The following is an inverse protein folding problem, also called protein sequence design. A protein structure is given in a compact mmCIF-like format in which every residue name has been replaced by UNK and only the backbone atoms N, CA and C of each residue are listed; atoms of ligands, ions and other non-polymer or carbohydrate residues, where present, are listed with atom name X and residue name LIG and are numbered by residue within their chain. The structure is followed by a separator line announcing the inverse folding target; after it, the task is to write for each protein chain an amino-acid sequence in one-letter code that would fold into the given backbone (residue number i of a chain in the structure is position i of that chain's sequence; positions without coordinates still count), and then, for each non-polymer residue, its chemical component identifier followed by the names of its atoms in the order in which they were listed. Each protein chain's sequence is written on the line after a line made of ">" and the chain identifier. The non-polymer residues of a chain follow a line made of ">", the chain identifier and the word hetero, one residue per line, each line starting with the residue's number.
data_IF_597315992374
#
_entry.id   IF_597315992374
#
_cell.length_a   1.000
_cell.length_b   1.000
_cell.length_c   1.000
_cell.angle_alpha   90.00
_cell.angle_beta   90.00
_cell.angle_gamma   90.00
#
_symmetry.space_group_name_H-M   'P 1'
#
loop_
_entity.id
_entity.type
_entity.pdbx_description
1 polymer ?
#
# COMPACT_ATOMS: atom_id res chain seq x y z
N UNK A 1 -6.37 -3.72 79.47
CA UNK A 1 -6.48 -4.69 79.84
C UNK A 1 -5.94 -6.09 77.98
N UNK A 2 -5.06 -6.33 78.05
CA UNK A 2 -4.92 -7.95 78.43
C UNK A 2 -4.94 -8.51 76.40
N UNK A 3 -4.39 -8.73 76.01
CA UNK A 3 -3.01 -9.43 76.06
C UNK A 3 -2.29 -9.62 74.22
N UNK A 4 -0.76 -9.46 74.47
CA UNK A 4 0.17 -10.31 74.58
C UNK A 4 0.17 -11.34 73.13
N UNK A 5 1.47 -10.68 72.31
CA UNK A 5 2.60 -11.66 72.30
C UNK A 5 2.59 -12.62 71.50
N UNK A 6 3.37 -13.09 70.41
CA UNK A 6 4.67 -13.18 70.20
C UNK A 6 5.21 -13.77 68.76
N UNK A 7 6.11 -13.20 67.85
CA UNK A 7 7.98 -13.71 67.98
C UNK A 7 7.24 -15.38 67.12
N UNK A 8 8.28 -15.59 66.14
CA UNK A 8 9.28 -14.68 65.27
C UNK A 8 9.56 -15.54 64.06
N UNK A 9 10.46 -15.29 62.94
CA UNK A 9 10.67 -16.04 62.19
C UNK A 9 11.01 -16.18 60.69
N UNK A 10 11.98 -14.84 60.01
CA UNK A 10 12.77 -15.39 59.22
C UNK A 10 12.33 -16.41 57.67
N UNK A 11 12.80 -15.41 56.41
CA UNK A 11 13.32 -15.95 55.05
C UNK A 11 12.52 -15.86 54.36
N UNK A 12 12.45 -15.29 53.50
CA UNK A 12 13.58 -15.05 52.15
C UNK A 12 13.23 -15.09 50.85
N UNK A 13 12.47 -15.33 49.81
CA UNK A 13 12.36 -15.82 48.93
C UNK A 13 11.64 -14.44 47.60
N UNK A 14 12.24 -14.13 46.92
CA UNK A 14 11.38 -13.23 46.09
C UNK A 14 10.53 -13.93 45.29
N UNK A 15 9.32 -13.29 44.49
CA UNK A 15 8.31 -13.43 43.80
C UNK A 15 7.86 -12.45 43.27
N UNK A 16 7.37 -12.47 42.04
CA UNK A 16 7.17 -11.45 40.98
C UNK A 16 5.33 -11.51 41.37
N UNK A 17 4.92 -10.88 42.23
CA UNK A 17 3.37 -10.54 42.09
C UNK A 17 3.12 -9.83 41.15
N UNK A 18 1.88 -9.95 40.41
CA UNK A 18 0.99 -8.90 39.56
C UNK A 18 0.44 -7.76 39.94
N UNK A 19 1.21 -6.97 39.66
CA UNK A 19 0.35 -5.44 40.37
C UNK A 19 -0.88 -5.12 39.50
N UNK A 20 -1.98 -5.01 39.62
CA UNK A 20 -2.96 -4.69 38.96
C UNK A 20 -3.04 -3.09 38.40
N UNK A 21 -3.33 -2.33 37.74
CA UNK A 21 -3.28 -0.80 37.11
C UNK A 21 -3.97 0.35 38.38
N UNK A 22 -2.97 0.56 38.55
CA UNK A 22 -3.39 1.63 39.91
C UNK A 22 -4.08 2.46 39.35
N UNK A 23 -5.55 2.67 39.72
CA UNK A 23 -6.23 3.69 39.93
C UNK A 23 -5.71 5.03 40.70
N UNK A 24 -5.84 5.71 40.06
CA UNK A 24 -5.13 7.40 39.68
C UNK A 24 -6.87 7.95 40.32
N UNK A 25 -6.81 7.88 41.92
CA UNK A 25 -7.86 8.87 42.55
C UNK A 25 -7.97 10.37 41.91
N UNK A 26 -9.04 10.76 41.66
CA UNK A 26 -9.04 12.03 40.90
C UNK A 26 -8.22 13.27 42.27
N UNK A 27 -7.71 14.42 41.08
CA UNK A 27 -7.01 15.39 41.38
C UNK A 27 -8.11 16.64 39.92
N UNK A 28 -8.90 17.22 40.55
CA UNK A 28 -9.88 18.26 39.85
C UNK A 28 -8.94 19.18 38.78
N UNK A 29 -9.68 18.55 37.44
CA UNK A 29 -9.70 19.01 35.97
C UNK A 29 -10.66 18.98 35.20
N UNK A 30 -12.05 19.53 35.78
CA UNK A 30 -13.36 18.65 35.06
C UNK A 30 -13.55 19.75 33.53
N UNK A 31 -12.66 20.44 33.26
CA UNK A 31 -13.06 21.45 31.91
C UNK A 31 -12.22 20.90 30.83
N UNK A 32 -10.69 19.96 31.06
CA UNK A 32 -9.80 19.34 29.58
C UNK A 32 -10.44 17.61 29.42
N UNK A 33 -11.66 17.09 30.03
CA UNK A 33 -11.96 15.69 29.84
C UNK A 33 -12.77 15.59 28.85
N UNK A 34 -13.91 16.93 29.45
CA UNK A 34 -14.89 16.93 28.40
C UNK A 34 -15.04 17.50 27.53
N UNK A 35 -14.21 18.36 26.81
CA UNK A 35 -13.62 18.96 25.66
C UNK A 35 -12.61 18.07 24.73
N UNK A 36 -12.30 16.67 25.73
CA UNK A 36 -11.17 15.94 24.84
C UNK A 36 -12.12 14.91 24.52
N UNK A 37 -13.27 14.70 25.43
CA UNK A 37 -14.32 13.51 24.82
C UNK A 37 -14.79 14.32 23.52
N UNK A 38 -15.42 15.40 23.96
CA UNK A 38 -16.12 15.98 22.68
C UNK A 38 -15.79 15.76 21.74
N UNK A 39 -13.79 16.10 21.34
CA UNK A 39 -13.23 16.29 20.60
C UNK A 39 -13.33 14.83 19.88
N UNK A 40 -13.23 13.85 20.52
CA UNK A 40 -13.07 12.52 20.01
C UNK A 40 -14.11 12.08 19.49
N UNK A 41 -15.30 12.24 20.31
CA UNK A 41 -16.76 12.15 19.46
C UNK A 41 -17.24 12.79 18.14
N UNK A 42 -16.91 14.00 18.04
CA UNK A 42 -16.89 14.49 16.44
C UNK A 42 -15.55 13.86 15.48
N UNK A 43 -14.61 13.45 16.23
CA UNK A 43 -13.60 12.97 15.01
C UNK A 43 -14.24 11.24 14.66
N UNK A 44 -14.90 11.06 15.73
CA UNK A 44 -16.00 9.46 15.37
C UNK A 44 -16.76 10.19 14.57
N UNK A 45 -17.84 10.62 15.22
CA UNK A 45 -18.87 10.64 13.77
C UNK A 45 -18.86 11.65 12.36
N UNK A 46 -17.23 12.16 12.36
CA UNK A 46 -17.09 12.62 11.24
C UNK A 46 -15.96 11.18 10.21
N UNK A 47 -15.47 10.32 11.08
CA UNK A 47 -15.18 9.14 10.56
C UNK A 47 -16.18 8.38 9.55
N UNK A 48 -17.18 8.33 10.58
CA UNK A 48 -18.62 7.56 10.20
C UNK A 48 -18.58 7.36 8.75
N UNK A 49 -18.58 8.89 8.58
CA UNK A 49 -18.32 9.66 7.24
C UNK A 49 -18.08 9.25 6.14
N UNK A 50 -16.81 8.71 6.46
CA UNK A 50 -16.71 8.24 5.21
C UNK A 50 -15.71 6.64 5.34
N UNK A 51 -16.26 5.99 6.21
CA UNK A 51 -16.35 4.65 6.37
C UNK A 51 -17.74 4.52 5.87
N UNK A 52 -17.92 3.34 4.84
CA UNK A 52 -18.98 2.61 3.68
C UNK A 52 -20.10 1.91 5.43
N UNK A 53 -21.36 2.72 5.48
CA UNK A 53 -21.95 1.90 6.49
C UNK A 53 -23.42 1.10 5.81
N UNK A 54 -23.48 1.22 4.31
CA UNK A 54 -24.16 0.30 3.82
C UNK A 54 -23.73 -0.38 1.95
N UNK A 55 -24.60 -1.24 1.53
CA UNK A 55 -23.78 -1.91 0.59
C UNK A 55 -23.51 -0.70 -0.59
N UNK A 56 -24.24 0.29 -0.84
CA UNK A 56 -23.93 0.68 -2.11
C UNK A 56 -22.90 1.77 -1.83
N UNK A 57 -22.42 1.81 -0.40
CA UNK A 57 -21.48 2.62 -0.19
C UNK A 57 -20.34 2.03 0.11
N UNK A 58 -19.99 1.07 -0.05
CA UNK A 58 -19.08 -0.32 -0.26
C UNK A 58 -18.77 -0.54 -1.47
N UNK A 59 -19.78 -0.44 -2.82
CA UNK A 59 -19.29 -0.24 -4.06
C UNK A 59 -18.97 0.77 -4.35
N UNK A 60 -19.74 1.79 -3.72
CA UNK A 60 -18.77 3.37 -4.59
C UNK A 60 -17.50 3.73 -3.79
N UNK A 61 -17.14 2.61 -2.73
CA UNK A 61 -15.87 2.46 -2.40
C UNK A 61 -14.89 1.30 -3.15
N UNK A 62 -15.73 1.05 -3.63
CA UNK A 62 -14.76 -0.33 -4.83
C UNK A 62 -13.76 0.42 -6.18
N UNK A 63 -15.41 1.06 -6.60
CA UNK A 63 -15.01 1.92 -7.52
C UNK A 63 -14.01 3.13 -7.63
N UNK A 64 -13.77 4.02 -6.42
CA UNK A 64 -12.87 4.80 -5.91
C UNK A 64 -11.67 4.18 -5.85
N UNK A 65 -11.03 3.02 -5.20
CA UNK A 65 -9.99 2.65 -5.15
C UNK A 65 -9.83 2.12 -6.10
N UNK A 66 -10.82 1.54 -7.04
CA UNK A 66 -9.94 1.05 -9.05
C UNK A 66 -9.83 2.40 -9.41
N UNK A 67 -9.96 3.60 -9.33
CA UNK A 67 -9.90 4.66 -9.52
C UNK A 67 -8.15 5.19 -8.97
N UNK A 68 -8.37 5.18 -7.88
CA UNK A 68 -6.61 5.50 -7.13
C UNK A 68 -5.61 4.53 -7.56
N UNK A 69 -6.02 3.35 -7.51
CA UNK A 69 -5.01 2.76 -8.11
C UNK A 69 -4.60 2.50 -9.59
N UNK A 70 -5.68 2.93 -10.42
CA UNK A 70 -5.03 2.98 -11.98
C UNK A 70 -4.14 4.15 -12.10
N UNK A 71 -4.82 4.97 -11.45
CA UNK A 71 -3.91 6.51 -11.46
C UNK A 71 -2.69 6.26 -10.97
N UNK A 72 -2.54 5.27 -9.76
CA UNK A 72 -1.24 5.48 -9.38
C UNK A 72 -0.31 4.45 -10.16
N UNK A 73 -0.59 3.26 -10.78
CA UNK A 73 0.01 2.55 -11.69
C UNK A 73 0.27 3.48 -13.34
N UNK A 74 -0.26 4.75 -13.20
CA UNK A 74 -0.25 5.65 -14.62
C UNK A 74 1.11 6.42 -14.14
N UNK A 75 1.00 7.21 -12.82
CA UNK A 75 2.13 8.31 -12.75
C UNK A 75 3.35 7.64 -11.98
N UNK A 76 3.57 6.59 -11.24
CA UNK A 76 4.37 5.58 -10.86
C UNK A 76 4.96 4.45 -11.51
N UNK A 77 4.07 3.53 -11.95
CA UNK A 77 4.96 2.56 -12.54
C UNK A 77 5.25 2.61 -14.46
N UNK A 78 4.70 3.57 -14.61
CA UNK A 78 5.07 3.78 -16.52
C UNK A 78 3.80 3.13 -16.91
N UNK A 79 2.82 2.91 -17.00
CA UNK A 79 1.63 1.99 -17.64
C UNK A 79 1.34 3.17 -18.69
N UNK A 80 1.93 3.04 -19.98
CA UNK A 80 1.51 3.82 -20.92
C UNK A 80 0.46 4.03 -20.78
N UNK A 81 -0.38 5.55 -21.08
CA UNK A 81 -1.11 6.64 -21.19
C UNK A 81 -2.03 5.93 -22.59
N UNK A 82 -2.17 4.93 -22.96
CA UNK A 82 -3.27 4.13 -23.42
C UNK A 82 -4.48 4.80 -23.56
N UNK A 83 -5.20 5.26 -24.68
CA UNK A 83 -6.42 5.03 -25.28
C UNK A 83 -7.45 4.20 -24.45
N UNK A 84 -7.08 2.55 -24.33
CA UNK A 84 -7.34 1.89 -23.45
C UNK A 84 -7.80 1.95 -21.60
N UNK A 85 -6.48 2.43 -21.16
CA UNK A 85 -6.61 2.51 -19.85
C UNK A 85 -8.06 4.34 -19.81
N UNK A 86 -7.86 5.61 -20.64
CA UNK A 86 -8.76 5.89 -20.79
C UNK A 86 -10.23 5.33 -20.58
N UNK A 87 -10.51 4.82 -21.74
CA UNK A 87 -11.97 3.98 -21.95
C UNK A 87 -12.20 3.21 -20.38
N UNK A 88 -11.64 2.50 -19.48
CA UNK A 88 -11.54 2.23 -18.27
C UNK A 88 -11.62 3.36 -17.15
N UNK A 89 -11.32 4.60 -17.09
CA UNK A 89 -12.04 5.35 -16.47
C UNK A 89 -13.36 5.85 -16.64
N UNK A 90 -13.70 6.20 -18.14
CA UNK A 90 -14.99 6.30 -18.81
C UNK A 90 -15.74 5.12 -18.19
N UNK A 91 -15.71 3.70 -18.45
CA UNK A 91 -16.34 2.95 -17.83
C UNK A 91 -16.46 3.41 -16.31
N UNK A 92 -15.63 3.32 -15.34
CA UNK A 92 -15.34 3.40 -14.09
C UNK A 92 -16.69 4.59 -13.45
N UNK A 93 -16.46 5.60 -13.95
CA UNK A 93 -17.42 7.49 -14.40
C UNK A 93 -18.88 6.58 -14.52
N UNK A 94 -18.50 6.41 -15.70
CA UNK A 94 -20.27 5.81 -15.85
C UNK A 94 -20.75 4.69 -15.01
N UNK A 95 -19.99 3.77 -14.92
CA UNK A 95 -20.49 2.94 -13.41
C UNK A 95 -21.09 3.42 -12.41
N UNK A 96 -20.56 4.76 -11.60
CA UNK A 96 -20.03 5.56 -10.38
C UNK A 96 -21.51 6.46 -10.70
N UNK A 97 -21.42 7.11 -11.69
CA UNK A 97 -23.27 7.66 -12.13
C UNK A 97 -23.85 6.81 -12.27
N UNK A 98 -24.33 5.69 -13.09
CA UNK A 98 -25.00 4.58 -12.74
C UNK A 98 -25.52 4.43 -11.25
N UNK A 99 -24.27 4.15 -9.82
CA UNK A 99 -24.69 3.87 -8.87
C UNK A 99 -25.36 4.34 -8.23
N UNK A 100 -25.57 6.51 -8.97
CA UNK A 100 -26.11 7.37 -8.48
C UNK A 100 -27.70 7.45 -8.41
N UNK A 101 -27.60 6.58 -9.71
CA UNK A 101 -28.91 6.80 -10.57
C UNK A 101 -29.74 5.80 -9.71
N UNK A 102 -28.94 4.68 -9.22
CA UNK A 102 -29.82 3.28 -8.81
C UNK A 102 -30.38 3.66 -7.12
N UNK A 103 -29.20 4.58 -6.79
CA UNK A 103 -29.02 4.53 -5.18
C UNK A 103 -29.05 5.95 -5.08
N UNK A 104 -30.73 6.80 -5.13
CA UNK A 104 -30.35 8.08 -4.65
C UNK A 104 -29.76 8.78 -3.47
N UNK A 105 -29.44 7.82 -2.36
CA UNK A 105 -28.85 8.34 -1.13
C UNK A 105 -27.52 8.28 -1.35
N UNK A 106 -27.30 7.92 -1.77
CA UNK A 106 -25.23 8.30 -2.67
C UNK A 106 -24.95 9.45 -2.81
N UNK A 107 -25.77 10.34 -3.73
CA UNK A 107 -25.87 11.36 -3.74
C UNK A 107 -25.42 12.40 -1.82
N UNK A 108 -26.31 12.22 -1.21
CA UNK A 108 -26.72 12.87 0.29
C UNK A 108 -25.23 12.50 0.74
N UNK A 109 -24.85 11.22 0.49
CA UNK A 109 -23.25 10.59 1.02
C UNK A 109 -21.90 11.46 0.48
N UNK A 110 -21.90 11.53 -0.66
CA UNK A 110 -20.77 12.35 -1.57
C UNK A 110 -21.09 13.75 -1.35
N UNK A 111 -22.14 14.21 -1.10
CA UNK A 111 -22.05 15.72 -0.51
C UNK A 111 -21.15 15.98 0.96
N UNK A 112 -22.25 14.85 1.46
CA UNK A 112 -21.59 14.83 3.26
C UNK A 112 -19.88 15.21 3.12
N UNK A 113 -19.52 13.98 2.63
CA UNK A 113 -18.04 13.73 2.19
C UNK A 113 -17.11 14.60 2.57
N UNK A 114 -17.45 15.64 0.75
CA UNK A 114 -17.08 16.50 0.39
C UNK A 114 -17.09 17.75 1.19
N UNK A 115 -18.81 18.02 1.78
CA UNK A 115 -18.98 19.04 2.78
C UNK A 115 -17.73 18.67 4.12
N UNK A 116 -18.02 17.62 4.72
CA UNK A 116 -17.20 17.34 5.54
C UNK A 116 -15.72 17.67 5.55
N UNK A 117 -15.04 17.39 4.98
CA UNK A 117 -13.78 17.65 3.90
C UNK A 117 -13.54 19.00 4.27
N UNK A 118 -14.20 19.88 3.03
CA UNK A 118 -13.95 20.95 3.17
C UNK A 118 -14.22 22.17 4.42
N UNK A 119 -15.02 21.59 4.99
CA UNK A 119 -15.16 22.99 6.16
C UNK A 119 -14.80 22.70 7.88
N UNK A 120 -14.29 21.11 7.42
CA UNK A 120 -14.47 21.00 9.02
C UNK A 120 -12.36 20.13 8.98
N UNK A 121 -11.57 20.97 9.06
CA UNK A 121 -10.04 20.82 9.45
C UNK A 121 -9.57 19.28 10.37
N UNK A 122 -10.87 19.30 11.29
CA UNK A 122 -10.39 18.22 12.29
C UNK A 122 -10.70 16.86 11.69
N UNK A 123 -11.68 16.76 10.54
CA UNK A 123 -12.11 15.93 9.54
C UNK A 123 -11.41 15.02 8.51
N UNK A 124 -9.80 16.17 7.89
CA UNK A 124 -9.32 16.32 7.01
C UNK A 124 -7.69 15.16 7.71
N UNK A 125 -8.41 14.52 9.31
CA UNK A 125 -6.70 13.74 9.32
C UNK A 125 -6.93 12.40 8.85
N UNK A 126 -5.89 11.94 8.69
CA UNK A 126 -5.95 10.33 8.64
C UNK A 126 -6.51 9.56 9.34
N UNK A 127 -6.62 9.77 10.79
CA UNK A 127 -7.46 8.36 11.06
C UNK A 127 -9.06 8.82 10.68
N UNK A 128 -10.00 10.46 10.36
CA UNK A 128 -10.92 10.79 9.99
C UNK A 128 -11.33 10.18 8.15
N UNK A 129 -10.36 10.79 7.86
CA UNK A 129 -10.56 10.75 6.10
C UNK A 129 -9.17 9.46 5.72
N UNK A 130 -9.03 8.61 6.00
CA UNK A 130 -8.07 7.80 5.64
C UNK A 130 -7.44 7.64 4.38
N UNK A 131 -8.10 7.76 3.17
CA UNK A 131 -8.02 8.08 1.99
C UNK A 131 -7.91 9.18 1.00
N UNK A 132 -7.21 9.96 1.29
CA UNK A 132 -7.28 11.10 0.68
C UNK A 132 -7.45 11.10 -1.24
N UNK A 133 -6.82 10.23 -1.79
CA UNK A 133 -6.80 9.80 -2.91
C UNK A 133 -8.18 9.73 -3.75
N UNK A 134 -9.31 8.98 -2.62
CA UNK A 134 -10.61 9.01 -3.12
C UNK A 134 -11.35 10.53 -2.95
N UNK A 135 -11.20 11.13 -2.58
CA UNK A 135 -11.70 12.38 -2.21
C UNK A 135 -11.80 13.01 -3.67
N UNK A 136 -11.04 13.06 -3.99
CA UNK A 136 -10.78 14.10 -6.27
C UNK A 136 -12.07 13.46 -6.53
N UNK A 137 -11.89 12.05 -6.97
CA UNK A 137 -12.86 11.33 -8.08
C UNK A 137 -14.17 11.44 -7.26
N UNK A 138 -14.97 11.57 -6.27
CA UNK A 138 -16.15 12.32 -5.68
C UNK A 138 -16.72 13.17 -6.42
N UNK A 139 -15.68 14.17 -6.91
CA UNK A 139 -16.21 15.65 -7.53
C UNK A 139 -16.32 14.91 -8.88
N UNK A 140 -16.00 13.88 -9.63
CA UNK A 140 -16.24 13.39 -10.62
C UNK A 140 -18.73 13.44 -10.68
N UNK A 141 -18.74 12.86 -9.58
CA UNK A 141 -19.93 12.83 -9.50
C UNK A 141 -20.98 13.83 -8.72
N UNK A 142 -19.99 14.25 -8.27
CA UNK A 142 -20.67 15.72 -7.41
C UNK A 142 -21.40 16.68 -8.31
N UNK A 143 -22.68 16.90 -7.72
CA UNK A 143 -23.33 17.93 -7.67
C UNK A 143 -23.51 19.51 -7.46
N UNK A 144 -22.08 19.28 -6.19
CA UNK A 144 -22.36 20.68 -5.01
C UNK A 144 -21.19 21.48 -4.73
N UNK A 145 -19.82 20.25 -5.33
CA UNK A 145 -18.84 20.69 -5.29
C UNK A 145 -18.11 20.45 -6.54
N UNK A 146 -16.59 21.10 -6.43
CA UNK A 146 -15.82 21.25 -8.07
C UNK A 146 -14.55 21.22 -7.01
N UNK A 147 -13.37 20.91 -8.10
CA UNK A 147 -12.13 20.51 -7.25
C UNK A 147 -11.56 22.54 -6.53
N UNK A 148 -12.09 23.30 -7.44
CA UNK A 148 -11.89 25.10 -6.61
C UNK A 148 -12.84 24.78 -5.13
N UNK A 149 -13.78 24.33 -4.83
CA UNK A 149 -14.04 24.38 -3.73
C UNK A 149 -13.35 23.73 -2.36
N UNK A 150 -12.52 22.66 -2.93
CA UNK A 150 -12.02 21.80 -1.61
C UNK A 150 -10.58 21.79 -1.87
N UNK A 151 -9.64 22.17 -3.19
CA UNK A 151 -8.28 22.47 -3.18
C UNK A 151 -7.62 22.79 -2.51
N UNK A 152 -7.51 23.89 -1.91
CA UNK A 152 -6.65 24.50 -0.47
C UNK A 152 -6.86 23.30 0.56
N UNK A 153 -8.03 22.83 1.51
CA UNK A 153 -8.20 22.21 2.46
C UNK A 153 -6.99 20.50 1.78
N UNK A 154 -7.28 20.29 0.49
CA UNK A 154 -6.79 18.69 -0.01
C UNK A 154 -5.32 19.54 0.00
N UNK A 155 -4.69 20.32 -0.35
CA UNK A 155 -3.28 20.63 -0.74
C UNK A 155 -2.39 20.71 0.58
N UNK A 156 -3.12 21.46 1.75
CA UNK A 156 -2.81 22.01 3.10
C UNK A 156 -2.39 20.30 3.85
N UNK A 157 -3.57 19.65 3.84
CA UNK A 157 -3.55 18.25 4.10
C UNK A 157 -2.60 17.04 3.21
N UNK A 158 -2.55 17.15 1.51
CA UNK A 158 -1.58 16.39 1.14
C UNK A 158 -0.21 16.84 2.04
N UNK A 159 0.08 17.75 1.91
CA UNK A 159 1.15 18.96 2.35
C UNK A 159 2.16 18.15 3.59
N UNK A 160 0.93 18.13 4.65
CA UNK A 160 1.18 17.58 6.08
C UNK A 160 1.25 15.87 5.90
N UNK A 161 0.28 15.08 4.99
CA UNK A 161 0.62 13.92 5.23
C UNK A 161 2.07 13.39 4.12
N UNK A 162 2.25 14.03 3.24
CA UNK A 162 3.27 14.27 2.29
C UNK A 162 4.29 14.24 3.07
N UNK A 163 4.49 14.97 4.00
CA UNK A 163 5.42 15.52 4.62
C UNK A 163 6.39 14.26 5.24
N UNK A 164 5.92 13.53 5.84
CA UNK A 164 6.43 11.63 6.44
C UNK A 164 7.20 11.43 5.04
N UNK A 165 6.85 11.11 4.10
CA UNK A 165 7.06 10.39 3.15
C UNK A 165 7.92 11.31 1.99
N UNK A 166 8.10 12.82 2.36
CA UNK A 166 9.22 13.10 1.95
C UNK A 166 10.54 13.12 2.78
N UNK A 167 10.21 12.86 4.07
CA UNK A 167 11.39 12.56 5.04
C UNK A 167 11.86 11.53 4.51
N UNK A 168 11.08 10.71 4.43
CA UNK A 168 11.79 9.40 3.86
C UNK A 168 12.86 9.38 2.38
N UNK A 169 12.72 10.49 2.03
CA UNK A 169 13.58 10.39 0.53
C UNK A 169 14.49 11.75 1.06
N UNK A 170 13.75 12.34 1.54
CA UNK A 170 15.12 13.19 2.13
C UNK A 170 15.19 13.29 3.40
N UNK A 171 15.80 12.54 4.33
CA UNK A 171 15.61 12.79 5.72
C UNK A 171 16.05 14.68 6.13
N UNK A 172 16.80 15.38 5.64
CA UNK A 172 17.18 16.67 6.36
C UNK A 172 15.81 17.80 6.22
N UNK A 173 14.90 17.16 5.10
CA UNK A 173 13.55 17.73 5.50
C UNK A 173 12.60 17.41 6.82
N UNK A 174 13.29 17.13 7.49
CA UNK A 174 12.93 16.70 8.61
C UNK A 174 12.97 18.03 9.71
N UNK A 175 14.41 18.18 9.80
CA UNK A 175 14.70 19.75 10.41
C UNK A 175 13.92 21.37 9.56
N UNK A 176 13.27 21.90 10.51
CA UNK A 176 13.05 23.24 9.82
C UNK A 176 13.63 24.19 9.91
N UNK A 177 14.45 24.25 9.09
CA UNK A 177 15.23 25.84 9.25
C UNK A 177 14.07 26.61 8.53
N UNK A 178 13.83 28.04 9.07
CA UNK A 178 12.19 28.92 8.68
C UNK A 178 13.24 29.61 7.58
N UNK A 179 12.52 29.88 6.42
CA UNK A 179 12.70 30.92 5.22
C UNK A 179 14.29 30.03 4.39
N UNK A 180 13.84 28.58 4.75
CA UNK A 180 14.81 27.64 3.38
C UNK A 180 14.08 27.73 2.49
N UNK A 181 14.05 28.17 1.21
CA UNK A 181 13.57 28.71 -0.49
C UNK A 181 13.86 27.03 -0.54
N UNK A 182 14.91 26.47 -0.27
CA UNK A 182 15.60 25.37 -1.21
C UNK A 182 14.02 24.12 -0.88
N UNK A 183 14.13 24.37 0.39
CA UNK A 183 13.05 23.31 0.83
C UNK A 183 11.62 23.15 -0.41
N UNK A 184 11.54 24.39 -1.36
CA UNK A 184 10.32 24.32 -2.07
C UNK A 184 10.81 22.94 -2.92
N UNK A 185 12.15 23.00 -3.46
CA UNK A 185 12.12 22.12 -4.68
C UNK A 185 12.68 20.75 -4.03
N UNK A 186 13.44 20.77 -2.74
CA UNK A 186 13.43 19.54 -2.21
C UNK A 186 12.14 18.64 -1.72
N UNK A 187 11.17 19.50 -1.75
CA UNK A 187 9.86 18.92 -0.93
C UNK A 187 9.22 18.26 -2.64
N UNK A 188 9.24 18.85 -3.72
CA UNK A 188 8.87 18.42 -4.90
C UNK A 188 9.24 16.99 -5.15
N UNK A 189 10.74 17.23 -5.46
CA UNK A 189 11.67 16.15 -5.90
C UNK A 189 11.29 15.22 -4.99
N UNK A 190 11.03 14.95 -3.68
CA UNK A 190 11.07 14.02 -2.48
C UNK A 190 9.36 13.77 -2.75
N UNK A 191 8.02 14.58 -3.21
CA UNK A 191 7.15 13.72 -3.26
C UNK A 191 6.63 13.97 -4.65
N UNK A 192 6.99 13.37 -5.44
CA UNK A 192 6.66 14.11 -7.00
C UNK A 192 5.58 13.08 -7.72
N UNK A 193 5.64 11.38 -7.01
CA UNK A 193 4.55 10.90 -7.52
C UNK A 193 3.18 11.28 -6.71
N UNK A 194 3.37 11.34 -5.43
CA UNK A 194 1.95 12.20 -5.06
C UNK A 194 1.35 13.11 -5.74
N UNK A 195 2.55 14.08 -6.10
CA UNK A 195 1.87 15.27 -6.95
C UNK A 195 0.95 14.99 -8.18
N UNK A 196 1.94 13.83 -8.78
CA UNK A 196 1.45 13.47 -9.62
C UNK A 196 0.27 12.72 -9.85
N UNK A 197 0.09 12.05 -9.38
CA UNK A 197 -1.29 11.48 -8.29
C UNK A 197 -2.48 12.60 -8.21
N UNK A 198 -2.27 13.59 -8.21
CA UNK A 198 -2.90 14.67 -7.17
C UNK A 198 -3.18 15.15 -9.05
N UNK A 199 -2.59 15.45 -9.49
CA UNK A 199 -2.90 16.38 -11.05
C UNK A 199 -3.37 15.80 -11.39
N UNK A 200 -3.17 14.15 -11.88
CA UNK A 200 -3.77 13.18 -12.77
C UNK A 200 -4.83 13.15 -12.50
N UNK A 201 -5.40 12.92 -11.08
CA UNK A 201 -6.78 13.22 -10.02
C UNK A 201 -7.67 14.09 -11.12
N UNK A 202 -7.03 15.55 -10.48
CA UNK A 202 -7.92 16.50 -11.21
C UNK A 202 -7.96 16.94 -12.41
N UNK A 203 -6.86 16.74 -13.10
CA UNK A 203 -7.14 16.27 -14.75
C UNK A 203 -7.98 15.38 -15.06
N UNK A 204 -7.98 14.17 -14.58
CA UNK A 204 -9.25 13.24 -15.17
C UNK A 204 -10.79 13.96 -14.74
N UNK A 205 -10.98 14.39 -13.71
CA UNK A 205 -12.24 14.86 -13.17
C UNK A 205 -12.54 15.91 -13.96
N UNK A 206 -11.62 16.94 -14.47
CA UNK A 206 -12.42 18.23 -15.96
C UNK A 206 -12.17 17.41 -17.12
N UNK A 207 -11.61 16.46 -17.60
CA UNK A 207 -11.44 15.55 -18.72
C UNK A 207 -12.42 14.92 -18.78
N UNK A 208 -13.12 14.41 -17.89
CA UNK A 208 -14.51 13.81 -17.82
C UNK A 208 -15.83 14.30 -17.70
N UNK A 209 -15.66 15.67 -16.94
CA UNK A 209 -16.91 16.65 -16.90
C UNK A 209 -16.27 17.72 -17.15
N UNK A 210 -16.37 18.18 -18.64
CA UNK A 210 -15.74 19.62 -19.30
C UNK A 210 -16.67 20.94 -18.57
N UNK A 211 -16.10 21.99 -18.25
CA UNK A 211 -16.72 22.90 -17.93
C UNK A 211 -17.52 23.15 -18.96
N UNK A 212 -18.67 23.92 -19.13
CA UNK A 212 -19.61 24.39 -20.22
C UNK A 212 -18.87 25.50 -20.44
N UNK A 213 -20.16 26.30 -21.20
CA UNK A 213 -20.09 28.06 -21.00
C UNK A 213 -20.47 29.02 -20.02
N UNK A 214 -21.29 28.45 -19.44
CA UNK A 214 -21.73 28.91 -17.84
C UNK A 214 -20.76 28.60 -17.02
N UNK A 215 -19.33 28.11 -17.17
CA UNK A 215 -17.99 28.05 -16.74
C UNK A 215 -18.60 26.59 -15.45
N UNK A 216 -19.33 25.90 -15.29
CA UNK A 216 -19.86 24.83 -14.66
C UNK A 216 -19.78 23.74 -15.36
N UNK A 217 -19.50 22.22 -14.66
CA UNK A 217 -19.05 21.30 -15.05
C UNK A 217 -20.56 20.49 -15.56
N UNK A 218 -20.35 19.93 -16.63
CA UNK A 218 -21.11 18.84 -17.32
C UNK A 218 -21.94 18.22 -16.47
N UNK A 219 -23.30 18.44 -16.89
CA UNK A 219 -24.35 17.45 -16.25
C UNK A 219 -24.28 16.60 -15.86
N UNK A 220 -24.14 15.24 -14.80
CA UNK A 220 -24.13 13.75 -14.48
C UNK A 220 -24.99 13.17 -15.98
N UNK A 221 -26.47 13.70 -16.40
CA UNK A 221 -27.14 13.56 -17.29
C UNK A 221 -26.92 13.15 -18.32
N UNK A 222 -25.80 14.66 -18.71
CA UNK A 222 -25.52 14.67 -20.29
C UNK A 222 -23.96 13.59 -20.16
N UNK A 223 -23.29 13.85 -19.51
CA UNK A 223 -22.15 13.25 -19.31
C UNK A 223 -22.54 11.61 -19.25
N UNK A 224 -23.52 11.20 -18.95
CA UNK A 224 -24.30 9.78 -18.92
C UNK A 224 -24.37 9.57 -20.64
N UNK A 225 -25.40 10.04 -21.02
CA UNK A 225 -25.81 10.14 -22.67
C UNK A 225 -24.78 10.34 -23.27
N UNK A 226 -23.67 11.07 -23.32
CA UNK A 226 -22.18 10.68 -23.93
C UNK A 226 -21.85 9.40 -23.81
N UNK A 227 -21.26 8.46 -22.50
CA UNK A 227 -21.55 7.44 -22.40
C UNK A 227 -22.03 6.60 -23.19
N UNK A 228 -23.28 6.68 -23.10
CA UNK A 228 -24.40 5.53 -23.52
C UNK A 228 -24.65 4.87 -25.34
N UNK A 229 -24.23 6.97 -25.58
CA UNK A 229 -24.33 6.66 -27.42
C UNK A 229 -22.57 6.32 -28.00
N UNK A 230 -21.94 6.73 -27.01
CA UNK A 230 -19.87 6.35 -27.72
C UNK A 230 -19.90 4.88 -27.02
N UNK A 231 -20.90 4.03 -25.98
CA UNK A 231 -21.08 2.41 -25.88
C UNK A 231 -19.71 2.68 -24.44
N UNK A 232 -19.34 3.48 -23.95
CA UNK A 232 -18.33 3.97 -23.05
C UNK A 232 -17.08 4.33 -23.11
N UNK A 233 -16.78 4.55 -25.00
CA UNK A 233 -15.98 5.01 -25.41
C UNK A 233 -15.26 6.73 -25.71
N UNK A 234 -14.00 6.60 -25.28
CA UNK A 234 -13.91 8.44 -25.30
C UNK A 234 -14.17 9.09 -26.45
N UNK A 235 -14.77 10.13 -26.73
CA UNK A 235 -14.83 11.10 -28.30
C UNK A 235 -13.54 11.09 -28.59
N UNK A 236 -13.36 11.11 -29.79
CA UNK A 236 -11.77 11.53 -30.32
C UNK A 236 -11.08 12.64 -30.02
N UNK A 237 -11.69 13.97 -29.56
CA UNK A 237 -10.98 15.21 -28.79
C UNK A 237 -10.69 14.53 -27.45
N UNK A 238 -11.49 14.02 -26.77
CA UNK A 238 -11.24 13.52 -25.36
C UNK A 238 -9.58 12.67 -25.79
N UNK A 239 -9.41 11.72 -26.66
CA UNK A 239 -8.23 11.07 -26.68
C UNK A 239 -7.02 12.19 -26.76
N UNK A 240 -7.31 12.99 -27.67
CA UNK A 240 -6.42 14.24 -27.63
C UNK A 240 -6.16 14.80 -26.93
N UNK A 241 -7.29 15.08 -25.87
CA UNK A 241 -6.53 15.84 -24.76
C UNK A 241 -6.09 15.39 -23.72
N UNK A 242 -6.64 14.02 -23.81
CA UNK A 242 -5.74 12.93 -22.73
C UNK A 242 -4.16 12.67 -22.84
N UNK A 243 -3.75 12.39 -23.90
CA UNK A 243 -2.37 12.29 -24.60
C UNK A 243 -1.79 13.24 -24.07
N UNK A 244 -1.94 14.57 -24.22
CA UNK A 244 -1.45 15.78 -24.43
C UNK A 244 -1.81 16.75 -22.79
N UNK A 245 -2.41 15.78 -21.95
CA UNK A 245 -2.41 16.27 -20.32
C UNK A 245 -1.65 14.95 -20.16
N UNK A 246 -1.79 14.27 -20.09
CA UNK A 246 -0.59 13.22 -19.32
C UNK A 246 0.56 13.72 -19.86
N UNK A 247 1.06 13.85 -20.17
CA UNK A 247 2.05 14.18 -21.40
C UNK A 247 2.40 15.75 -20.03
N UNK A 248 1.71 16.83 -20.44
CA UNK A 248 1.96 17.88 -19.61
C UNK A 248 2.38 17.30 -18.31
N UNK A 249 1.43 16.63 -17.64
CA UNK A 249 1.52 16.23 -16.16
C UNK A 249 3.05 15.48 -16.10
N UNK A 250 3.27 14.35 -16.73
CA UNK A 250 4.12 13.93 -16.50
C UNK A 250 5.91 14.44 -16.70
N UNK A 251 5.75 15.32 -17.04
CA UNK A 251 6.38 16.66 -17.43
C UNK A 251 6.81 18.06 -16.51
N UNK A 252 5.42 18.06 -15.84
CA UNK A 252 5.51 18.87 -14.69
C UNK A 252 6.44 18.98 -13.33
N UNK A 253 7.71 19.20 -13.50
CA UNK A 253 8.65 18.51 -12.72
C UNK A 253 8.78 20.26 -12.05
N UNK A 254 7.99 21.24 -11.93
CA UNK A 254 8.55 22.68 -11.27
C UNK A 254 7.19 23.00 -10.70
N UNK A 255 7.07 23.72 -9.10
CA UNK A 255 6.05 24.02 -8.43
C UNK A 255 5.02 25.01 -9.52
N UNK A 256 5.20 25.64 -10.22
CA UNK A 256 4.63 26.45 -11.22
C UNK A 256 3.64 25.80 -12.76
N UNK A 257 4.81 24.80 -13.02
CA UNK A 257 4.10 23.34 -13.96
C UNK A 257 2.67 22.32 -13.11
N UNK A 258 3.20 22.60 -11.74
CA UNK A 258 2.36 21.96 -10.96
C UNK A 258 0.96 22.36 -10.93
N UNK A 259 1.15 23.61 -10.61
CA UNK A 259 -0.49 24.81 -9.91
C UNK A 259 -0.74 24.84 -11.30
N UNK A 260 -0.19 25.07 -12.43
CA UNK A 260 -0.92 25.71 -13.40
C UNK A 260 -1.87 24.46 -13.76
N UNK A 261 -1.41 22.76 -13.82
CA UNK A 261 -2.02 21.68 -13.98
C UNK A 261 -3.24 21.64 -12.94
N UNK A 262 -2.89 22.12 -11.79
CA UNK A 262 -3.69 22.46 -10.98
C UNK A 262 -4.69 23.36 -11.21
N UNK A 263 -4.82 24.24 -11.99
CA UNK A 263 -6.23 25.09 -12.28
C UNK A 263 -6.15 26.04 -10.85
N UNK A 264 -4.60 26.19 -10.27
CA UNK A 264 -4.40 27.04 -9.11
C UNK A 264 -3.16 28.43 -8.90
N UNK A 265 -3.41 29.29 -8.57
CA UNK A 265 -2.76 30.07 -8.48
C UNK A 265 -1.49 29.34 -7.31
N UNK A 266 0.31 29.73 -8.21
CA UNK A 266 1.01 29.56 -6.84
C UNK A 266 1.14 30.47 -6.12
N UNK A 267 1.12 30.54 -4.57
CA UNK A 267 1.74 31.30 -3.62
C UNK A 267 3.14 32.17 -4.18
N UNK A 268 3.21 33.48 -3.38
CA UNK A 268 4.64 33.94 -4.16
C UNK A 268 5.91 32.65 -2.85
N UNK A 269 7.00 32.26 -3.39
CA UNK A 269 7.85 31.65 -3.23
C UNK A 269 8.36 31.66 -1.55
N UNK A 270 8.06 32.73 -1.17
CA UNK A 270 8.25 32.95 0.65
C UNK A 270 6.95 32.38 0.75
N UNK A 271 6.06 32.60 1.15
CA UNK A 271 4.89 32.13 1.23
C UNK A 271 4.63 30.76 1.33
N UNK A 272 4.68 30.23 -0.07
CA UNK A 272 4.59 28.86 -0.18
C UNK A 272 5.96 27.99 0.69
N UNK A 273 6.88 28.42 0.89
CA UNK A 273 8.25 27.70 1.84
C UNK A 273 7.61 27.55 3.33
N UNK A 274 6.71 28.38 3.68
CA UNK A 274 6.46 29.06 5.33
C UNK A 274 4.93 27.75 5.40
N UNK A 275 4.47 27.67 4.30
CA UNK A 275 3.18 26.58 3.89
C UNK A 275 3.73 25.25 4.27
N UNK A 276 5.07 25.16 3.52
CA UNK A 276 5.63 23.85 3.56
C UNK A 276 6.35 23.35 4.78
N UNK A 277 6.93 24.88 5.41
CA UNK A 277 7.42 24.78 6.91
C UNK A 277 6.74 24.38 7.73
N UNK A 278 5.41 25.21 7.53
CA UNK A 278 3.92 24.80 8.75
C UNK A 278 3.29 23.28 8.65
N UNK A 279 3.50 22.56 7.40
CA UNK A 279 3.27 21.50 7.39
C UNK A 279 4.27 20.09 8.22
N UNK A 280 5.36 20.64 8.30
CA UNK A 280 6.54 19.57 9.20
C UNK A 280 5.68 19.71 10.19
N UNK A 281 5.23 20.55 10.72
CA UNK A 281 4.90 21.34 12.26
C UNK A 281 3.73 20.27 12.51
N UNK A 282 2.44 20.71 11.77
CA UNK A 282 1.45 20.03 11.71
C UNK A 282 1.66 18.58 11.14
N UNK A 283 1.97 17.99 10.61
CA UNK A 283 2.51 16.71 10.49
C UNK A 283 2.90 15.79 11.82
N UNK A 284 3.68 16.62 12.08
CA UNK A 284 4.11 16.02 13.99
C UNK A 284 2.78 16.20 14.47
N UNK A 285 2.42 17.46 14.70
CA UNK A 285 1.12 17.34 15.87
C UNK A 285 -0.06 16.60 15.62
N UNK A 286 -0.09 16.41 14.46
CA UNK A 286 -1.30 15.26 14.21
C UNK A 286 -0.83 13.96 14.41
N UNK A 287 0.57 13.76 14.22
CA UNK A 287 0.82 12.76 14.88
C UNK A 287 1.47 11.85 13.62
N UNK A 288 1.49 12.53 12.15
CA UNK A 288 1.50 11.59 11.15
C UNK A 288 2.96 10.73 11.14
N UNK A 289 4.04 11.56 12.32
CA UNK A 289 5.23 10.88 12.75
C UNK A 289 5.94 11.47 14.27
N UNK A 290 6.60 11.30 14.80
CA UNK A 290 7.16 11.67 15.84
C UNK A 290 8.03 12.45 16.07
N UNK A 291 8.79 13.02 17.32
CA UNK A 291 10.02 13.18 17.73
C UNK A 291 11.30 11.97 17.13
N UNK A 292 10.89 11.28 17.11
CA UNK A 292 11.85 9.63 17.49
C UNK A 292 11.84 8.94 15.94
N UNK A 293 10.87 9.58 14.80
CA UNK A 293 10.93 8.81 14.20
C UNK A 293 12.48 8.59 13.61
N UNK A 294 12.31 7.45 12.62
CA UNK A 294 13.87 7.48 12.25
C UNK A 294 14.21 7.25 10.64
N UNK A 295 13.54 8.15 10.03
CA UNK A 295 12.84 8.46 8.58
C UNK A 295 13.37 7.57 7.61
N UNK A 296 15.05 7.33 7.75
CA UNK A 296 16.04 6.09 7.31
C UNK A 296 15.21 4.69 7.78
N UNK A 297 14.90 4.85 8.18
CA UNK A 297 14.42 3.36 8.78
C UNK A 297 13.23 3.23 8.27
N UNK A 298 12.44 4.13 8.02
CA UNK A 298 11.14 3.82 7.32
C UNK A 298 11.32 3.29 5.90
N UNK A 299 11.56 1.82 5.79
CA UNK A 299 10.99 1.46 4.62
C UNK A 299 10.16 1.72 3.66
N UNK A 300 10.95 1.77 2.27
CA UNK A 300 10.40 3.03 1.24
C UNK A 300 9.12 1.63 0.65
N UNK A 301 8.19 0.76 1.25
CA UNK A 301 7.33 -0.32 1.12
C UNK A 301 6.52 -0.68 2.03
N UNK A 302 5.76 0.35 2.08
CA UNK A 302 3.98 0.07 2.52
C UNK A 302 2.93 -0.30 1.91
N UNK A 303 3.47 -1.09 0.81
CA UNK A 303 2.54 -1.74 0.00
C UNK A 303 3.10 -2.74 -0.65
N UNK A 304 2.83 -4.10 -0.59
CA UNK A 304 2.80 -5.10 -1.06
C UNK A 304 3.50 -5.10 -2.78
N UNK A 305 4.89 -5.04 -2.78
CA UNK A 305 5.13 -5.20 -3.97
C UNK A 305 5.04 -6.20 -5.14
N UNK A 306 3.99 -5.78 -6.42
CA UNK A 306 3.61 -6.83 -7.45
C UNK A 306 4.97 -6.84 -8.41
N UNK A 307 5.66 -7.47 -8.25
CA UNK A 307 7.72 -7.68 -8.65
C UNK A 307 7.08 -7.69 -10.49
N UNK A 308 7.52 -6.93 -11.54
CA UNK A 308 7.52 -7.11 -12.54
C UNK A 308 8.94 -7.82 -13.19
N UNK A 309 9.15 -8.40 -14.32
CA UNK A 309 10.43 -8.86 -15.30
C UNK A 309 11.36 -7.84 -14.48
N UNK A 310 12.61 -8.53 -14.00
CA UNK A 310 14.24 -7.42 -13.90
C UNK A 310 13.82 -6.57 -12.34
N UNK A 311 12.71 -6.18 -12.08
CA UNK A 311 12.41 -5.56 -10.44
C UNK A 311 13.37 -6.39 -9.51
N UNK A 312 13.94 -5.64 -8.43
CA UNK A 312 14.38 -6.30 -7.27
C UNK A 312 13.11 -5.48 -5.84
N UNK A 313 13.20 -6.18 -5.30
CA UNK A 313 13.02 -5.98 -3.57
C UNK A 313 13.75 -5.93 -2.52
N UNK A 314 13.88 -4.78 -1.72
CA UNK A 314 14.93 -4.98 -0.45
C UNK A 314 14.01 -5.31 0.69
N UNK A 315 14.23 -6.28 1.26
CA UNK A 315 13.23 -6.55 2.30
C UNK A 315 13.88 -6.04 3.58
N UNK A 316 13.03 -6.26 5.03
CA UNK A 316 13.53 -5.33 6.20
C UNK A 316 14.82 -6.15 6.95
N UNK A 317 15.77 -5.73 7.37
CA UNK A 317 17.21 -6.20 7.91
C UNK A 317 16.71 -6.83 9.03
N UNK A 318 16.15 -7.29 9.42
CA UNK A 318 15.53 -7.81 10.67
C UNK A 318 14.79 -8.76 10.49
N UNK A 319 14.50 -9.65 9.24
CA UNK A 319 13.97 -10.43 8.70
C UNK A 319 14.29 -11.71 9.24
N UNK A 320 14.02 -13.10 9.83
CA UNK A 320 14.31 -13.95 10.44
C UNK A 320 13.49 -15.08 9.65
N UNK A 321 12.14 -15.13 9.18
CA UNK A 321 11.65 -16.08 8.29
C UNK A 321 10.96 -15.61 7.42
N UNK A 322 10.91 -16.00 5.92
CA UNK A 322 10.38 -15.91 5.21
C UNK A 322 9.54 -17.66 4.69
N UNK A 323 8.29 -17.19 3.99
CA UNK A 323 7.54 -17.93 3.37
C UNK A 323 7.57 -17.97 1.40
N UNK A 324 8.03 -18.59 0.80
CA UNK A 324 7.45 -18.54 -0.48
C UNK A 324 6.17 -19.81 -0.42
N UNK A 325 5.28 -18.96 -1.34
CA UNK A 325 4.16 -19.76 -1.15
C UNK A 325 3.83 -19.56 -2.81
N UNK A 326 3.92 -20.86 -3.65
CA UNK A 326 3.39 -20.71 -5.13
C UNK A 326 1.89 -21.76 -4.78
N UNK A 327 0.91 -20.73 -6.07
CA UNK A 327 -0.91 -21.14 -6.19
C UNK A 327 -0.91 -21.22 -7.35
N UNK A 328 -1.64 -22.51 -8.21
CA UNK A 328 -2.07 -22.65 -8.96
C UNK A 328 -3.31 -23.01 -9.27
N UNK A 329 -4.05 -22.94 -10.40
CA UNK A 329 -5.47 -23.77 -10.89
C UNK A 329 -5.27 -24.01 -11.86
N UNK A 330 -5.64 -25.66 -11.74
CA UNK A 330 -5.59 -26.40 -13.49
C UNK A 330 -6.84 -25.65 -14.44
N UNK A 331 -6.32 -25.77 -15.67
CA UNK A 331 -7.01 -25.76 -16.47
C UNK A 331 -8.08 -27.15 -17.47
N UNK A 332 -7.56 -28.59 -16.85
CA UNK A 332 -7.68 -29.49 -17.37
C UNK A 332 -7.13 -30.57 -16.85
N UNK A 333 -6.25 -31.80 -17.70
CA UNK A 333 -5.95 -33.33 -16.71
C UNK A 333 -5.00 -32.46 -15.83
N UNK A 334 -4.82 -33.22 -14.89
CA UNK A 334 -3.75 -33.25 -13.27
C UNK A 334 -2.23 -32.62 -14.22
N UNK A 335 -1.74 -31.63 -13.98
CA UNK A 335 -0.42 -31.30 -14.29
C UNK A 335 0.22 -30.57 -12.92
N UNK A 336 1.18 -30.55 -12.49
CA UNK A 336 1.91 -30.30 -11.57
C UNK A 336 3.06 -29.15 -11.82
N UNK A 337 2.55 -27.82 -10.84
CA UNK A 337 4.19 -27.21 -11.07
C UNK A 337 4.91 -27.36 -9.70
N UNK A 338 5.61 -27.08 -9.75
CA UNK A 338 7.22 -27.17 -8.53
C UNK A 338 7.87 -25.90 -8.28
N UNK A 339 8.17 -25.52 -7.33
CA UNK A 339 8.59 -24.55 -6.66
C UNK A 339 10.21 -24.63 -6.16
N UNK A 340 11.13 -24.88 -6.44
CA UNK A 340 12.20 -25.27 -6.36
C UNK A 340 13.02 -24.15 -5.73
N UNK A 341 14.05 -24.48 -4.19
CA UNK A 341 14.46 -23.33 -4.08
C UNK A 341 15.94 -23.88 -4.29
N UNK A 342 16.63 -23.22 -4.81
CA UNK A 342 18.99 -23.73 -4.58
C UNK A 342 19.57 -22.31 -3.40
N UNK A 343 19.87 -23.27 -2.87
CA UNK A 343 20.91 -22.57 -1.63
C UNK A 343 22.45 -22.24 -2.22
N UNK A 344 23.08 -21.41 -2.28
CA UNK A 344 24.42 -20.92 -2.94
C UNK A 344 25.18 -20.12 -1.91
N UNK A 345 26.48 -20.47 -2.06
CA UNK A 345 27.07 -19.76 -1.93
C UNK A 345 28.50 -18.88 -2.70
N UNK A 346 28.25 -17.81 -2.91
CA UNK A 346 28.87 -17.12 -3.90
C UNK A 346 28.29 -17.79 -5.73
N UNK A 347 29.27 -18.05 -6.41
CA UNK A 347 28.64 -19.16 -6.95
C UNK A 347 28.36 -20.49 -7.28
N UNK A 348 28.75 -21.38 -5.81
CA UNK A 348 28.63 -22.47 -5.60
C UNK A 348 27.40 -22.99 -5.11
N UNK A 349 26.58 -23.91 -5.94
CA UNK A 349 25.53 -24.37 -5.50
C UNK A 349 25.41 -25.09 -3.84
N UNK A 350 25.38 -25.22 -3.01
CA UNK A 350 24.96 -26.29 -1.58
C UNK A 350 24.00 -27.12 -1.24
N UNK A 351 23.49 -26.71 -1.90
CA UNK A 351 21.91 -27.67 -2.27
C UNK A 351 20.75 -26.93 -2.89
N UNK A 352 19.60 -27.84 -2.27
CA UNK A 352 18.18 -27.40 -2.88
C UNK A 352 17.03 -27.74 -1.87
N UNK A 353 15.79 -27.46 -1.94
CA UNK A 353 14.56 -28.52 -1.91
C UNK A 353 14.12 -28.17 -2.78
N UNK A 354 12.85 -29.57 -2.94
CA UNK A 354 11.77 -29.42 -3.98
C UNK A 354 10.81 -30.47 -3.62
N UNK A 355 10.04 -30.92 -4.41
CA UNK A 355 8.81 -31.83 -3.82
C UNK A 355 9.69 -32.98 -3.64
N UNK A 356 10.96 -33.74 -4.39
CA UNK A 356 11.07 -35.17 -3.49
C UNK A 356 12.53 -35.00 -2.42
N UNK A 357 13.04 -33.76 -2.31
CA UNK A 357 14.07 -33.29 -1.16
C UNK A 357 13.54 -32.08 -0.53
N UNK A 358 12.66 -32.04 0.58
CA UNK A 358 11.80 -31.50 0.69
C UNK A 358 12.60 -30.85 2.40
N UNK A 359 13.77 -30.83 2.56
CA UNK A 359 14.32 -30.11 3.83
C UNK A 359 16.00 -30.15 3.40
N UNK A 360 16.30 -29.00 3.87
CA UNK A 360 18.13 -28.45 3.72
C UNK A 360 18.37 -27.83 4.92
N UNK A 361 19.80 -27.99 5.23
CA UNK A 361 20.40 -27.70 6.72
C UNK A 361 20.86 -28.09 7.35
N UNK A 362 20.13 -29.37 8.20
CA UNK A 362 20.18 -30.39 9.10
C UNK A 362 21.72 -30.54 9.68
N UNK A 363 22.84 -30.64 8.30
CA UNK A 363 24.12 -30.96 8.56
C UNK A 363 25.07 -29.76 8.94
N UNK A 364 24.59 -28.90 8.78
CA UNK A 364 25.07 -27.63 9.21
C UNK A 364 24.87 -27.28 10.77
N UNK A 365 24.36 -27.71 11.73
CA UNK A 365 23.89 -27.79 12.97
C UNK A 365 24.59 -28.53 14.12
N UNK A 366 25.22 -29.56 13.41
CA UNK A 366 26.24 -30.15 14.43
C UNK A 366 27.47 -29.63 14.69
N UNK A 367 26.96 -29.77 16.09
CA UNK A 367 28.06 -28.96 17.15
C UNK A 367 29.15 -30.37 17.93
N UNK A 368 30.23 -30.36 18.23
CA UNK A 368 30.92 -31.40 19.09
C UNK A 368 30.75 -30.41 20.49
N UNK A 369 30.29 -31.15 21.25
CA UNK A 369 30.49 -30.84 22.40
C UNK A 369 31.12 -31.58 23.62
N UNK A 370 31.99 -31.00 24.79
CA UNK A 370 32.79 -32.42 25.73
C UNK A 370 31.83 -32.55 26.46
N UNK A 371 32.14 -33.85 26.87
CA UNK A 371 30.96 -34.69 27.62
C UNK A 371 31.38 -34.47 28.78
N UNK A 372 30.51 -33.73 29.36
CA UNK A 372 30.88 -33.35 31.17
C UNK A 372 32.14 -32.17 30.74
N UNK A 373 33.29 -32.14 31.97
CA UNK A 373 34.20 -31.37 31.91
C UNK A 373 35.52 -32.27 31.50
N UNK A 374 35.19 -33.18 30.59
CA UNK A 374 36.55 -34.20 29.57
C UNK A 374 36.63 -32.99 28.59
N UNK A 375 38.28 -33.38 28.29
CA UNK A 375 38.83 -32.48 27.69
C UNK A 375 39.33 -33.03 26.45
N UNK A 376 38.92 -34.88 26.25
CA UNK A 376 39.54 -36.09 25.35
C UNK A 376 38.13 -36.40 24.73
N UNK A 377 36.81 -35.67 25.38
CA UNK A 377 35.78 -37.31 25.25
C UNK A 377 34.56 -35.95 24.83
N UNK A 378 34.26 -36.36 23.35
CA UNK A 378 33.44 -35.28 22.76
C UNK A 378 31.94 -35.99 22.43
N UNK A 379 30.75 -35.61 22.42
CA UNK A 379 29.72 -35.53 22.40
C UNK A 379 29.34 -34.73 21.42
N UNK A 380 28.47 -35.54 19.87
CA UNK A 380 28.18 -34.69 19.01
C UNK A 380 26.83 -34.32 19.53
N UNK A 381 26.29 -33.20 19.55
CA UNK A 381 25.09 -32.80 19.78
C UNK A 381 24.69 -32.29 18.75
N UNK A 382 23.67 -33.41 18.14
CA UNK A 382 22.86 -32.74 16.86
C UNK A 382 21.65 -31.94 17.04
N UNK A 383 21.71 -30.14 17.34
CA UNK A 383 20.65 -29.64 17.27
C UNK A 383 20.38 -28.96 15.79
N UNK A 384 20.83 -29.91 14.83
CA UNK A 384 20.16 -29.60 13.54
C UNK A 384 18.93 -29.37 13.37
N UNK A 385 18.50 -28.31 12.97
CA UNK A 385 16.99 -27.96 12.33
C UNK A 385 17.31 -27.56 10.76
N UNK A 386 16.34 -28.64 9.91
CA UNK A 386 16.41 -27.83 8.72
C UNK A 386 16.03 -26.29 8.29
N UNK A 387 16.74 -25.50 8.33
CA UNK A 387 16.85 -23.89 8.16
C UNK A 387 15.89 -23.70 6.60
N UNK A 388 15.51 -24.68 5.79
CA UNK A 388 14.78 -24.15 4.57
C UNK A 388 13.94 -25.85 4.48
N UNK A 389 12.31 -25.93 3.86
CA UNK A 389 11.37 -26.87 4.58
C UNK A 389 10.35 -26.46 2.93
N UNK A 390 10.45 -27.63 2.07
CA UNK A 390 9.49 -27.40 1.20
C UNK A 390 8.29 -28.37 1.95
N UNK A 391 6.76 -28.19 1.43
CA UNK A 391 5.59 -28.98 1.99
C UNK A 391 5.28 -29.87 1.28
N UNK A 392 6.13 -30.18 0.00
CA UNK A 392 5.57 -31.02 -1.12
C UNK A 392 4.33 -30.57 -2.04
N UNK A 393 3.70 -31.63 -2.52
CA UNK A 393 2.56 -31.15 -2.93
C UNK A 393 1.16 -31.09 -2.50
N UNK A 394 0.58 -29.89 -2.27
CA UNK A 394 -0.38 -29.54 -1.99
C UNK A 394 -1.84 -29.66 -2.74
N UNK A 395 -2.13 -30.53 -3.22
CA UNK A 395 -3.17 -31.02 -4.28
C UNK A 395 -4.07 -30.48 -3.81
N UNK A 396 -5.48 -29.82 -3.88
CA UNK A 396 -6.90 -29.73 -3.43
C UNK A 396 -7.46 -30.33 -5.05
N UNK A 397 -7.86 -31.48 -4.57
CA UNK A 397 -8.90 -32.48 -6.05
C UNK A 397 -10.13 -31.95 -6.74
N UNK A 398 -10.91 -31.37 -5.27
CA UNK A 398 -12.14 -30.87 -5.63
C UNK A 398 -12.29 -29.43 -6.66
N UNK A 399 -10.88 -28.99 -6.41
CA UNK A 399 -11.27 -27.27 -6.90
C UNK A 399 -10.46 -27.28 -7.81
N UNK A 400 -9.17 -28.26 -8.16
CA UNK A 400 -8.52 -28.46 -9.12
C UNK A 400 -7.36 -27.01 -8.92
N UNK A 401 -6.89 -27.08 -7.82
CA UNK A 401 -5.89 -26.34 -7.14
C UNK A 401 -4.44 -26.97 -6.33
N UNK A 402 -3.59 -26.32 -6.86
CA UNK A 402 -2.08 -26.86 -6.45
C UNK A 402 -1.93 -25.41 -5.10
N UNK A 403 -0.98 -26.24 -4.18
CA UNK A 403 -0.05 -25.38 -3.71
C UNK A 403 1.12 -25.50 -3.30
N UNK A 404 2.03 -24.65 -3.12
CA UNK A 404 3.30 -24.99 -2.54
C UNK A 404 3.78 -24.90 -1.40
N UNK A 405 4.30 -24.36 -0.58
CA UNK A 405 4.99 -23.68 0.39
C UNK A 405 6.66 -24.20 0.65
N UNK A 406 7.53 -22.96 0.78
CA UNK A 406 8.88 -23.36 1.26
C UNK A 406 9.35 -22.19 2.17
N UNK A 407 9.47 -22.78 3.47
CA UNK A 407 9.46 -22.48 5.12
C UNK A 407 11.24 -22.19 5.20
N UNK A 408 11.81 -21.00 5.38
CA UNK A 408 12.94 -20.67 5.12
C UNK A 408 12.97 -19.85 6.81
N UNK A 409 13.87 -20.60 7.62
CA UNK A 409 14.74 -19.83 9.12
C UNK A 409 15.93 -19.22 8.41
N UNK A 410 15.34 -17.78 8.25
CA UNK A 410 17.09 -17.39 7.76
C UNK A 410 17.85 -17.00 9.25
N UNK A 411 17.70 -17.04 10.19
CA UNK A 411 18.35 -16.99 11.75
C UNK A 411 19.07 -18.13 11.28
N UNK A 412 18.81 -19.31 10.87
CA UNK A 412 19.57 -20.48 10.99
C UNK A 412 20.08 -21.25 9.99
N UNK A 413 19.98 -19.82 8.99
CA UNK A 413 20.74 -20.31 7.68
C UNK A 413 22.40 -20.20 7.87
N UNK A 414 23.13 -21.18 7.47
CA UNK A 414 24.67 -20.86 7.57
C UNK A 414 25.39 -19.57 6.96
N UNK A 415 26.41 -18.98 8.09
CA UNK A 415 26.90 -17.79 7.74
C UNK A 415 27.70 -17.50 6.11
N UNK A 416 27.70 -19.00 5.25
CA UNK A 416 28.50 -18.74 3.87
C UNK A 416 27.27 -18.88 3.02
N UNK A 417 25.86 -19.01 3.07
CA UNK A 417 25.01 -18.88 2.31
C UNK A 417 24.58 -17.17 2.15
N UNK A 418 24.78 -17.32 0.73
CA UNK A 418 24.70 -15.89 0.05
C UNK A 418 23.50 -15.63 -0.63
N UNK A 419 23.03 -16.75 -0.89
CA UNK A 419 21.73 -16.25 -2.34
C UNK A 419 20.42 -17.54 -2.09
N UNK A 420 19.14 -17.32 -1.89
CA UNK A 420 18.02 -18.17 -2.59
C UNK A 420 17.61 -17.92 -3.79
N UNK A 421 17.31 -18.83 -4.62
CA UNK A 421 17.24 -18.93 -6.02
C UNK A 421 15.61 -19.41 -6.11
N UNK A 422 15.01 -18.86 -6.57
CA UNK A 422 13.92 -19.65 -6.54
C UNK A 422 13.24 -19.85 -8.06
N UNK A 423 12.95 -21.41 -8.38
CA UNK A 423 12.26 -21.70 -9.54
C UNK A 423 11.07 -22.02 -9.56
N UNK A 424 10.02 -21.57 -10.51
CA UNK A 424 9.06 -22.23 -10.35
C UNK A 424 9.12 -23.11 -12.29
N UNK A 425 8.74 -24.34 -11.88
CA UNK A 425 8.83 -24.99 -13.36
C UNK A 425 7.54 -25.69 -13.30
N UNK A 426 6.97 -26.17 -14.39
CA UNK A 426 5.82 -27.21 -14.92
C UNK A 426 6.02 -28.52 -15.44
N UNK A 427 5.68 -29.71 -14.56
CA UNK A 427 6.10 -31.15 -14.69
C UNK A 427 5.92 -31.53 -16.46
N UNK A 428 4.40 -31.49 -16.75
CA UNK A 428 4.47 -31.87 -18.34
C UNK A 428 4.12 -30.78 -19.55
N UNK A 429 4.18 -29.26 -18.93
CA UNK A 429 3.33 -28.46 -19.66
C UNK A 429 4.22 -26.97 -19.70
N UNK A 430 3.49 -25.67 -20.18
CA UNK A 430 3.84 -24.65 -19.91
C UNK A 430 3.10 -23.80 -18.94
N UNK A 431 4.21 -23.24 -18.30
CA UNK A 431 3.27 -22.18 -17.03
C UNK A 431 2.23 -20.98 -18.00
N UNK A 432 1.88 -21.26 -18.82
CA UNK A 432 1.26 -20.43 -19.32
C UNK A 432 -0.22 -21.60 -19.29
N UNK A 433 -0.21 -22.73 -19.00
CA UNK A 433 -1.10 -23.73 -19.07
C UNK A 433 -2.03 -23.48 -17.56
N UNK A 434 -1.53 -23.08 -16.31
CA UNK A 434 -1.71 -22.70 -15.18
C UNK A 434 -2.47 -21.59 -15.65
N UNK A 435 -4.00 -22.14 -14.62
CA UNK A 435 -4.71 -20.30 -14.66
C UNK A 435 -4.36 -19.39 -12.91
N UNK A 436 -3.66 -18.45 -13.86
CA UNK A 436 -3.53 -17.82 -12.71
C UNK A 436 -2.21 -18.01 -11.85
N UNK A 437 -1.61 -18.60 -12.13
CA UNK A 437 -0.28 -19.05 -10.97
C UNK A 437 0.04 -17.59 -10.53
N UNK A 438 0.30 -18.08 -9.26
CA UNK A 438 0.87 -16.73 -8.16
C UNK A 438 1.84 -17.32 -7.24
N UNK A 439 3.02 -16.46 -7.16
CA UNK A 439 4.09 -16.99 -6.47
C UNK A 439 4.16 -15.62 -5.15
N UNK A 440 4.50 -16.03 -4.20
CA UNK A 440 4.04 -14.72 -3.00
C UNK A 440 5.37 -14.90 -1.88
N UNK A 441 6.11 -13.79 -1.58
CA UNK A 441 6.67 -13.91 -0.57
C UNK A 441 6.52 -13.43 0.74
N UNK A 442 6.69 -13.81 1.76
CA UNK A 442 5.87 -13.46 2.87
C UNK A 442 6.51 -13.40 3.73
N UNK A 443 6.74 -12.40 4.90
CA UNK A 443 7.06 -12.41 6.13
C UNK A 443 6.56 -13.67 7.29
N UNK A 444 7.27 -14.45 8.02
CA UNK A 444 6.68 -15.51 8.68
C UNK A 444 7.13 -15.44 9.78
N UNK A 445 7.55 -14.27 10.74
CA UNK A 445 8.27 -14.04 11.57
C UNK A 445 7.42 -13.95 13.19
N UNK A 446 6.36 -13.14 12.53
CA UNK A 446 5.35 -12.77 13.89
C UNK A 446 3.51 -13.55 13.47
N UNK A 447 2.60 -12.96 14.32
CA UNK A 447 1.75 -13.56 14.27
C UNK A 447 0.61 -13.49 13.02
N UNK A 448 0.96 -12.45 12.22
CA UNK A 448 0.28 -12.10 11.01
C UNK A 448 1.52 -12.18 10.05
N UNK A 449 1.21 -12.89 9.31
CA UNK A 449 2.03 -13.31 7.68
C UNK A 449 1.46 -11.52 6.56
N UNK A 450 2.82 -10.88 6.43
CA UNK A 450 2.47 -9.69 6.24
C UNK A 450 3.43 -10.51 4.05
N UNK A 451 3.13 -9.93 3.86
CA UNK A 451 3.52 -9.89 2.01
C UNK A 451 4.04 -9.30 1.76
N UNK A 452 5.62 -9.67 1.44
CA UNK A 452 6.74 -9.02 1.26
C UNK A 452 6.80 -8.47 -0.26
N UNK A 453 6.39 -9.85 -1.28
CA UNK A 453 6.64 -9.15 -2.72
C UNK A 453 5.45 -10.07 -3.27
N UNK A 454 4.74 -10.11 -4.69
CA UNK A 454 4.15 -11.12 -5.50
C UNK A 454 4.92 -10.97 -7.09
N UNK A 455 5.13 -12.40 -7.10
CA UNK A 455 5.56 -12.26 -9.15
C UNK A 455 4.00 -13.03 -9.55
N UNK A 456 3.55 -12.26 -10.58
CA UNK A 456 2.39 -12.96 -11.33
C UNK A 456 2.99 -13.27 -12.64
N UNK A 457 2.53 -14.62 -13.22
CA UNK A 457 3.39 -14.79 -14.63
C UNK A 457 1.91 -14.36 -15.28
N UNK A 458 2.60 -13.23 -16.82
CA UNK A 458 1.92 -12.88 -17.94
C UNK A 458 1.26 -13.99 -18.47
N UNK A 459 -0.04 -13.66 -18.63
CA UNK A 459 -0.69 -14.43 -19.74
C UNK A 459 -0.05 -14.59 -20.71
N UNK A 460 0.05 -14.69 -21.81
CA UNK A 460 0.63 -14.36 -23.15
C UNK A 460 -1.33 -14.71 -23.71
N UNK A 461 -1.87 -13.48 -24.51
CA UNK A 461 -2.90 -13.65 -25.24
C UNK A 461 -3.25 -14.57 -25.80
N UNK A 462 -4.45 -15.79 -25.06
CA UNK A 462 -4.99 -16.23 -25.94
C UNK A 462 -5.80 -15.60 -27.04
N UNK A 463 -5.14 -15.40 -28.11
CA UNK A 463 -6.16 -15.35 -29.08
C UNK A 463 -5.84 -14.48 -30.68
N UNK A 464 -4.54 -14.68 -31.31
CA UNK A 464 -4.32 -14.70 -32.80
C UNK A 464 -4.21 -15.91 -33.21
N UNK A 465 -5.20 -16.42 -33.98
CA UNK A 465 -5.13 -17.57 -34.85
C UNK A 465 -5.87 -17.25 -35.98
N UNK A 466 -5.31 -16.89 -37.18
CA UNK A 466 -5.82 -16.63 -38.11
C UNK A 466 -5.48 -15.77 -39.23
N UNK A 467 -4.57 -15.80 -40.16
CA UNK A 467 -4.54 -15.41 -41.34
C UNK A 467 -2.95 -14.25 -41.38
N UNK A 468 -1.98 -14.18 -42.24
CA UNK A 468 -2.02 -14.41 -43.38
C UNK A 468 -0.64 -14.86 -43.51
N UNK A 469 0.18 -15.55 -44.76
CA UNK A 469 1.13 -15.99 -45.30
C UNK A 469 0.92 -15.25 -46.41
N UNK A 470 2.14 -14.24 -46.75
CA UNK A 470 2.37 -13.57 -48.17
C UNK A 470 3.74 -12.32 -47.65
N UNK A 471 4.83 -12.44 -47.83
CA UNK A 471 4.95 -13.00 -49.40
C UNK A 471 5.33 -12.06 -50.36
N UNK A 472 6.52 -10.82 -49.82
CA UNK A 472 7.77 -10.57 -50.59
C UNK A 472 8.00 -9.16 -49.95
#
# INVERSE_FOLDING_TARGET
>A
TANATLIDGGGGGGGKAYVAPHRRRGGVGGRSGAAAEQAHEQAAAHRAVFEPQTEPEAALEVLLTMWKTLTIQIVDKGLAPSEKVLEVFCQLHRLMIGLLERFGQLRATVHKRLDTFARHPDARTKTVCPNLGQLIPLLAISHSYEWQHIATAYLQESFDRGHLWACTHDAGLAEVVTGDESRVDRVLEASKIAQRMTMMSVFLVNLLRPQGGDGRPAGLAHTRDGYDVCLGRPPLFVRRMWHEGVRTLLEADTWPKVFKVLGRPLPPKKAFCAILEAAAKNSLKKGYHDAKTRFERIHRSGVSHILLKGESYSAPPNLKKVRLTDRWKLSGGVDYLDATCFVYAGDDMLGFVDYQSTTWGADYGASLKPVGNSTRVFEMSNNARDCVRHSGDMIDGANNIGEHTIDIDLSSLPKRVTALVFAISSWHGTLSDAIQPQCVLSDAGGDARTELCSYEFKADAVGQGQGQVQGQ
#
